data_IF_350150030892
#
_entry.id   IF_350150030892
#
_cell.length_a   1.000
_cell.length_b   1.000
_cell.length_c   1.000
_cell.angle_alpha   90.00
_cell.angle_beta   90.00
_cell.angle_gamma   90.00
#
_symmetry.space_group_name_H-M   'P 1'
#
loop_
_entity.id
_entity.type
_entity.pdbx_description
1 polymer ?
#
# COMPACT_ATOMS: atom_id res chain seq x y z
N UNK A 1 -21.99 9.12 -26.23
CA UNK A 1 -21.39 9.93 -25.63
C UNK A 1 -20.20 9.02 -24.62
N UNK A 2 -19.40 8.19 -24.82
CA UNK A 2 -18.96 7.26 -24.00
C UNK A 2 -18.10 8.57 -22.48
N UNK A 3 -19.20 7.73 -21.50
CA UNK A 3 -18.48 7.97 -20.10
C UNK A 3 -17.10 7.76 -19.53
N UNK A 4 -16.18 8.97 -19.52
CA UNK A 4 -14.84 8.14 -19.46
C UNK A 4 -14.40 7.87 -17.98
N UNK A 5 -13.78 6.90 -17.59
CA UNK A 5 -13.27 6.33 -16.05
C UNK A 5 -12.91 7.43 -15.36
N UNK A 6 -13.01 8.17 -14.41
CA UNK A 6 -12.47 8.79 -14.04
C UNK A 6 -11.54 8.40 -12.81
N UNK A 7 -9.81 8.45 -13.31
CA UNK A 7 -8.61 8.09 -12.28
C UNK A 7 -8.31 9.12 -11.75
N UNK A 8 -8.37 9.44 -10.30
CA UNK A 8 -7.75 10.06 -9.84
C UNK A 8 -6.27 9.61 -8.97
N UNK A 9 -5.30 10.91 -8.84
CA UNK A 9 -4.39 10.43 -7.65
C UNK A 9 -4.25 12.12 -6.81
N UNK A 10 -4.18 11.82 -5.61
CA UNK A 10 -3.89 12.71 -4.55
C UNK A 10 -3.19 12.73 -3.64
N UNK A 11 -2.26 13.57 -2.53
CA UNK A 11 -1.46 13.16 -1.75
C UNK A 11 -2.44 13.36 -0.44
N UNK A 12 -2.68 12.83 0.26
CA UNK A 12 -3.26 12.87 1.57
C UNK A 12 -2.84 12.65 2.59
N UNK A 13 -1.34 12.98 2.83
CA UNK A 13 -0.59 12.67 3.70
C UNK A 13 -1.03 13.24 5.33
N UNK A 14 -1.85 14.80 5.42
CA UNK A 14 -1.66 15.20 6.12
C UNK A 14 -3.91 15.11 6.82
N UNK A 15 -4.70 14.09 5.97
CA UNK A 15 -5.84 13.80 6.39
C UNK A 15 -6.05 12.46 6.51
N UNK A 16 -4.93 11.56 6.17
CA UNK A 16 -5.06 10.15 5.92
C UNK A 16 -5.37 9.47 7.75
N UNK A 17 -6.25 8.56 7.32
CA UNK A 17 -6.74 7.99 8.64
C UNK A 17 -6.93 8.77 10.17
N UNK A 18 -7.70 10.23 10.01
CA UNK A 18 -7.80 10.89 10.78
C UNK A 18 -8.90 10.82 12.20
N UNK A 19 -9.64 9.45 11.54
CA UNK A 19 -10.65 8.82 12.74
C UNK A 19 -10.27 7.89 13.02
N UNK A 20 -8.31 7.40 13.44
CA UNK A 20 -7.89 6.57 13.95
C UNK A 20 -6.95 7.80 15.12
N UNK A 21 -6.84 6.70 16.26
CA UNK A 21 -5.80 7.51 17.46
C UNK A 21 -4.90 7.23 16.98
N UNK A 22 -3.61 8.11 17.28
CA UNK A 22 -2.33 7.66 16.95
C UNK A 22 -1.88 6.94 18.28
N UNK A 23 -1.23 5.94 18.28
CA UNK A 23 -0.55 5.39 19.72
C UNK A 23 -1.53 4.41 20.22
N UNK A 24 -3.10 4.09 19.69
CA UNK A 24 -3.87 3.40 20.07
C UNK A 24 -3.97 2.07 19.52
N UNK A 25 -4.18 1.22 19.69
CA UNK A 25 -4.90 -0.04 18.75
C UNK A 25 -3.10 -1.21 19.46
N UNK A 26 -3.41 -2.54 18.37
CA UNK A 26 -1.94 -3.42 18.88
C UNK A 26 -1.93 -3.45 17.94
N UNK A 27 -0.38 -4.44 17.64
CA UNK A 27 0.00 -5.79 16.81
C UNK A 27 -0.21 -7.03 17.31
N UNK A 28 -0.77 -7.66 16.27
CA UNK A 28 -1.25 -8.86 16.41
C UNK A 28 -0.59 -9.67 15.59
N UNK A 29 0.49 -10.77 15.97
CA UNK A 29 1.55 -11.46 15.16
C UNK A 29 1.33 -13.39 15.44
N UNK A 30 -0.33 -13.60 15.94
CA UNK A 30 -0.61 -14.64 16.48
C UNK A 30 -0.38 -15.58 15.08
N UNK A 31 -0.97 -15.39 13.82
CA UNK A 31 -0.90 -16.06 12.83
C UNK A 31 0.65 -16.59 12.16
N UNK A 32 1.64 -15.45 12.24
CA UNK A 32 3.03 -15.67 11.44
C UNK A 32 3.48 -14.47 12.39
N UNK A 33 5.07 -14.77 12.22
CA UNK A 33 6.43 -14.45 12.64
C UNK A 33 6.46 -13.15 11.85
N UNK A 34 6.51 -11.51 11.85
CA UNK A 34 6.96 -10.87 10.97
C UNK A 34 8.25 -10.28 10.98
N UNK A 35 8.80 -9.97 9.89
CA UNK A 35 10.87 -9.61 9.62
C UNK A 35 10.87 -8.28 10.49
N UNK A 36 11.75 -7.97 10.87
CA UNK A 36 12.02 -7.18 11.20
C UNK A 36 11.76 -5.56 11.37
N UNK A 37 11.94 -5.99 9.59
CA UNK A 37 11.09 -4.43 8.93
C UNK A 37 9.62 -4.72 8.89
N UNK A 38 9.10 -5.95 8.75
CA UNK A 38 7.38 -5.28 9.10
C UNK A 38 6.79 -4.92 10.36
N UNK A 39 7.71 -5.43 11.24
CA UNK A 39 7.40 -4.94 12.72
C UNK A 39 7.67 -3.38 12.90
N UNK A 40 8.90 -3.06 12.92
CA UNK A 40 9.07 -1.92 12.55
C UNK A 40 8.49 -0.78 12.06
N UNK A 41 7.64 -1.18 10.47
CA UNK A 41 6.97 -0.78 9.98
C UNK A 41 5.35 -0.58 10.72
N UNK A 42 4.98 -2.00 10.91
CA UNK A 42 3.78 -1.66 11.79
C UNK A 42 3.39 -0.76 13.32
N UNK A 43 4.85 -0.72 13.58
CA UNK A 43 4.85 0.31 14.84
C UNK A 43 5.31 1.43 14.47
N UNK A 44 5.95 1.71 13.41
CA UNK A 44 5.47 3.48 13.00
C UNK A 44 4.25 3.45 12.80
N UNK A 45 3.66 2.92 11.88
CA UNK A 45 1.98 2.68 11.52
C UNK A 45 0.90 3.30 12.43
N UNK A 46 1.29 2.40 13.91
CA UNK A 46 0.77 2.25 15.37
C UNK A 46 0.56 3.61 15.78
N UNK A 47 1.94 4.15 15.88
CA UNK A 47 2.36 5.30 16.34
C UNK A 47 1.88 6.37 15.56
N UNK A 48 1.48 6.54 14.06
CA UNK A 48 1.48 7.48 13.56
C UNK A 48 -0.23 7.58 13.60
N UNK A 49 -0.52 6.55 13.42
CA UNK A 49 -2.09 6.47 12.78
C UNK A 49 -3.05 5.71 13.65
N UNK A 50 -2.30 4.76 14.40
CA UNK A 50 -2.83 3.69 15.64
C UNK A 50 -4.25 3.11 14.35
N UNK A 51 -4.33 2.04 14.97
CA UNK A 51 -5.29 0.99 14.76
C UNK A 51 -4.66 -0.41 15.07
N UNK A 52 -5.65 -1.45 14.53
CA UNK A 52 -5.12 -3.10 14.62
C UNK A 52 -4.65 -3.14 13.65
N UNK A 53 -3.34 -4.00 13.61
CA UNK A 53 -3.02 -4.47 12.42
C UNK A 53 -2.49 -6.10 13.13
N UNK A 54 -3.28 -6.74 12.23
CA UNK A 54 -3.65 -8.40 12.21
C UNK A 54 -2.74 -8.76 11.44
N UNK A 55 -1.17 -9.62 11.46
CA UNK A 55 -0.54 -9.95 10.39
C UNK A 55 -1.22 -11.61 10.11
N UNK A 56 -1.55 -11.65 8.80
CA UNK A 56 -2.18 -12.98 8.36
C UNK A 56 -1.29 -13.85 7.87
N UNK A 57 -1.59 -14.85 7.65
CA UNK A 57 -0.98 -16.46 8.00
C UNK A 57 -0.10 -16.50 6.46
N UNK A 58 1.34 -16.52 6.15
CA UNK A 58 1.77 -16.84 5.09
C UNK A 58 0.73 -18.23 4.13
N UNK A 59 0.51 -17.93 2.55
CA UNK A 59 -0.11 -19.55 2.15
C UNK A 59 -0.03 -20.42 2.72
N UNK A 60 -1.81 -21.24 3.18
CA UNK A 60 -1.89 -22.70 3.03
C UNK A 60 -2.10 -23.01 1.46
N UNK A 61 -1.88 -23.99 1.25
CA UNK A 61 -2.24 -25.40 0.32
C UNK A 61 -2.11 -24.67 -1.32
N UNK A 62 -3.25 -23.81 -1.20
CA UNK A 62 -3.85 -23.54 -2.81
C UNK A 62 -3.31 -22.38 -3.74
N UNK A 63 -1.41 -21.66 -3.64
CA UNK A 63 -1.00 -20.82 -4.10
C UNK A 63 -1.79 -19.19 -3.80
N UNK A 64 -2.75 -18.97 -3.35
CA UNK A 64 -3.37 -17.70 -3.39
C UNK A 64 -2.79 -16.74 -3.01
N UNK A 65 -1.80 -15.76 -3.38
CA UNK A 65 -0.88 -14.68 -3.04
C UNK A 65 -1.65 -13.67 -1.82
N UNK A 66 -1.63 -14.16 -0.69
CA UNK A 66 -2.03 -13.60 0.14
C UNK A 66 -1.44 -11.58 1.03
N UNK A 67 -1.81 -11.16 1.35
CA UNK A 67 -1.20 -9.96 1.88
C UNK A 67 -0.55 -10.13 3.20
N UNK A 68 0.02 -8.93 3.62
CA UNK A 68 1.03 -9.23 4.56
C UNK A 68 0.29 -9.10 5.83
N UNK A 69 -0.74 -8.11 5.79
CA UNK A 69 -1.68 -7.84 7.10
C UNK A 69 -3.30 -7.21 6.69
N UNK A 70 -3.98 -7.34 7.86
CA UNK A 70 -5.19 -6.48 7.75
C UNK A 70 -4.85 -5.19 8.92
N UNK A 71 -5.44 -3.99 8.39
CA UNK A 71 -5.05 -2.82 9.10
C UNK A 71 -6.40 -2.15 9.37
N UNK A 72 -7.36 -2.30 10.46
CA UNK A 72 -8.27 -2.25 11.06
C UNK A 72 -9.33 -1.78 9.22
N UNK A 73 -9.15 -3.30 9.05
CA UNK A 73 -10.33 -3.47 7.86
C UNK A 73 -9.98 -3.71 6.54
N UNK A 74 -8.56 -2.78 6.48
CA UNK A 74 -8.05 -2.87 4.80
C UNK A 74 -6.97 -3.45 4.83
N UNK A 75 -6.35 -4.48 3.58
CA UNK A 75 -5.78 -5.02 3.17
C UNK A 75 -4.35 -3.92 3.50
N UNK A 76 -3.42 -4.76 3.88
CA UNK A 76 -1.84 -4.09 4.09
C UNK A 76 -1.10 -4.82 3.38
N UNK A 77 0.16 -4.31 2.35
CA UNK A 77 1.27 -4.87 1.92
C UNK A 77 2.59 -3.83 2.51
N UNK A 78 3.21 -4.84 3.10
CA UNK A 78 4.31 -3.77 2.86
C UNK A 78 5.66 -4.56 2.04
N UNK A 79 6.48 -3.49 1.53
CA UNK A 79 7.39 -3.62 0.77
C UNK A 79 8.39 -2.64 0.74
N UNK A 80 10.04 -3.43 0.34
CA UNK A 80 11.20 -2.60 -0.26
C UNK A 80 11.57 -2.93 -1.21
N UNK A 81 11.62 -1.00 -1.73
CA UNK A 81 12.05 -1.11 -3.37
C UNK A 81 13.40 -0.46 -3.23
N UNK A 82 14.92 -0.86 -3.37
CA UNK A 82 15.90 -1.15 -3.38
C UNK A 82 16.16 -0.59 -4.76
N UNK A 83 16.00 -1.58 -5.37
CA UNK A 83 16.93 -1.58 -7.00
C UNK A 83 16.09 -0.59 -7.70
N UNK A 84 16.81 0.59 -8.30
CA UNK A 84 16.52 1.24 -10.00
C UNK A 84 15.11 0.99 -10.60
N UNK A 85 14.68 -0.20 -11.03
CA UNK A 85 13.42 -0.74 -11.11
C UNK A 85 12.36 -1.29 -10.47
N UNK A 86 12.67 -1.22 -8.78
CA UNK A 86 12.17 -1.89 -7.46
C UNK A 86 10.82 -1.64 -7.31
N UNK A 87 10.66 -0.04 -7.08
CA UNK A 87 9.23 0.49 -7.10
C UNK A 87 8.06 0.03 -8.15
N UNK A 88 8.42 -0.12 -9.45
CA UNK A 88 7.61 -0.23 -10.53
C UNK A 88 6.96 -1.60 -9.81
N UNK A 89 7.73 -2.82 -10.04
CA UNK A 89 7.78 -4.44 -10.03
C UNK A 89 7.19 -4.55 -8.73
N UNK A 90 7.53 -3.69 -7.55
CA UNK A 90 7.11 -4.53 -6.03
C UNK A 90 5.40 -3.65 -5.90
N UNK A 91 5.44 -2.48 -6.76
CA UNK A 91 3.52 -2.02 -6.88
C UNK A 91 2.81 -2.58 -7.59
N UNK A 92 3.19 -3.59 -8.48
CA UNK A 92 2.76 -4.72 -9.18
C UNK A 92 2.52 -5.85 -8.60
N UNK A 93 3.77 -6.44 -7.82
CA UNK A 93 3.16 -7.22 -6.92
C UNK A 93 1.92 -7.81 -5.90
N UNK A 94 2.56 -5.98 -4.96
CA UNK A 94 1.31 -5.47 -4.04
C UNK A 94 0.26 -5.10 -4.51
N UNK A 95 -0.34 -5.18 -5.60
CA UNK A 95 -1.31 -4.84 -6.69
C UNK A 95 -1.99 -5.97 -6.98
N UNK A 96 -1.32 -6.99 -6.83
CA UNK A 96 -1.95 -8.75 -7.13
C UNK A 96 -2.37 -8.98 -5.66
N UNK A 97 -1.43 -9.07 -4.42
CA UNK A 97 -2.03 -9.61 -3.45
C UNK A 97 -2.89 -8.79 -2.40
N UNK A 98 -2.84 -7.32 -2.70
CA UNK A 98 -4.40 -6.85 -2.40
C UNK A 98 -5.55 -7.07 -3.39
N UNK A 99 -5.69 -7.32 -4.80
CA UNK A 99 -6.45 -7.55 -5.27
C UNK A 99 -7.03 -6.02 -5.82
N UNK A 100 -6.08 -4.84 -6.15
CA UNK A 100 -6.26 -3.41 -6.41
C UNK A 100 -6.44 -2.64 -5.01
N UNK A 101 -7.28 -3.19 -3.76
CA UNK A 101 -8.07 -2.54 -3.02
C UNK A 101 -7.61 -2.78 -1.45
N UNK A 102 -7.13 -1.72 -0.84
CA UNK A 102 -6.09 -1.54 0.26
C UNK A 102 -5.01 -0.30 0.60
N UNK A 103 -3.82 -0.90 1.46
CA UNK A 103 -2.78 0.02 1.61
C UNK A 103 -1.41 -1.04 1.43
N UNK A 104 -0.88 -0.10 0.34
CA UNK A 104 0.10 -0.49 0.11
C UNK A 104 1.54 0.63 1.19
N UNK A 105 2.56 -0.26 1.51
CA UNK A 105 3.39 0.54 2.07
C UNK A 105 4.71 0.36 1.95
N UNK A 106 5.19 1.22 0.86
CA UNK A 106 6.33 1.26 0.38
C UNK A 106 7.81 1.67 1.01
N UNK A 107 8.60 0.96 1.57
CA UNK A 107 10.08 1.65 1.98
C UNK A 107 11.10 1.71 0.71
N UNK A 108 11.59 2.89 0.48
CA UNK A 108 12.32 3.35 -0.50
C UNK A 108 13.50 4.34 -0.16
N UNK A 109 13.94 3.60 1.58
CA UNK A 109 14.94 4.33 1.68
C UNK A 109 16.61 3.88 1.43
N UNK A 110 16.70 3.01 0.73
CA UNK A 110 17.71 2.45 -0.06
C UNK A 110 17.72 2.62 -1.42
N UNK A 111 16.81 3.43 -1.90
CA UNK A 111 16.44 3.69 -3.34
C UNK A 111 17.35 4.61 -4.10
N UNK A 112 18.28 4.52 -5.04
CA UNK A 112 19.27 5.42 -5.33
C UNK A 112 17.85 7.01 -5.95
N UNK A 113 16.55 6.54 -6.32
CA UNK A 113 15.77 7.77 -7.45
C UNK A 113 14.92 8.48 -6.33
N UNK A 114 14.94 9.72 -7.14
CA UNK A 114 14.76 10.61 -6.26
C UNK A 114 12.71 10.29 -5.78
N UNK A 115 12.63 10.75 -4.75
CA UNK A 115 10.42 10.38 -4.39
C UNK A 115 9.75 10.45 -5.34
N UNK A 116 10.31 11.68 -6.52
CA UNK A 116 8.99 12.33 -7.37
C UNK A 116 9.36 11.31 -8.25
N UNK A 117 10.46 10.74 -8.81
CA UNK A 117 10.76 9.94 -10.05
C UNK A 117 9.60 8.85 -9.14
N UNK A 118 10.20 8.10 -7.96
CA UNK A 118 9.13 7.12 -7.41
C UNK A 118 7.62 7.22 -7.36
N UNK A 119 7.32 8.18 -7.32
CA UNK A 119 5.97 8.53 -7.53
C UNK A 119 5.04 8.82 -8.72
N UNK A 120 6.20 8.98 -9.92
CA UNK A 120 5.58 8.73 -11.54
C UNK A 120 5.62 7.21 -11.67
N UNK A 121 6.85 6.37 -11.44
CA UNK A 121 6.50 4.85 -11.37
C UNK A 121 5.14 4.21 -10.79
N UNK A 122 4.88 4.90 -9.28
CA UNK A 122 4.12 4.12 -8.99
C UNK A 122 3.09 4.57 -9.84
N UNK A 123 2.49 5.99 -10.23
CA UNK A 123 1.39 6.18 -10.92
C UNK A 123 1.54 5.60 -12.25
N UNK A 124 2.84 5.50 -12.69
CA UNK A 124 2.48 4.80 -13.97
C UNK A 124 2.14 3.06 -14.31
N UNK A 125 2.62 2.29 -13.09
CA UNK A 125 2.23 1.15 -13.05
C UNK A 125 1.01 1.11 -12.65
N UNK A 126 0.49 1.86 -11.99
CA UNK A 126 -1.31 1.48 -11.34
C UNK A 126 -1.95 1.87 -12.70
N UNK A 127 -1.41 2.97 -13.39
CA UNK A 127 -2.38 2.82 -14.91
C UNK A 127 -2.81 2.09 -15.90
N UNK A 128 -1.30 1.27 -15.71
CA UNK A 128 -0.91 0.31 -16.49
C UNK A 128 -1.89 -0.66 -16.35
N UNK A 129 -2.01 -0.90 -15.06
CA UNK A 129 -2.42 -2.41 -14.32
C UNK A 129 -4.27 -1.87 -14.46
N UNK A 130 -4.60 -0.89 -14.34
CA UNK A 130 -6.38 -0.48 -14.49
C UNK A 130 -6.42 0.01 -15.75
N UNK A 131 -5.75 0.03 -17.21
CA UNK A 131 -6.33 -0.23 -18.20
C UNK A 131 -6.72 -1.17 -18.50
N UNK A 132 -5.52 -2.15 -18.39
CA UNK A 132 -5.39 -3.54 -19.07
C UNK A 132 -6.53 -4.45 -18.33
N UNK A 133 -6.94 -4.69 -17.18
CA UNK A 133 -7.41 -5.54 -16.53
C UNK A 133 -8.53 -5.52 -15.86
N UNK A 134 -9.32 -4.37 -15.68
CA UNK A 134 -10.90 -4.64 -15.38
C UNK A 134 -11.38 -3.33 -15.04
N UNK A 135 -12.80 -3.39 -15.74
CA UNK A 135 -13.76 -2.58 -15.39
C UNK A 135 -14.47 -2.47 -14.06
N UNK A 136 -13.23 -2.28 -13.09
CA UNK A 136 -13.21 -2.50 -11.58
C UNK A 136 -13.44 -1.09 -10.73
N UNK A 137 -13.93 -0.80 -9.76
CA UNK A 137 -13.44 0.10 -8.92
C UNK A 137 -12.12 -0.18 -8.07
N UNK A 138 -11.34 1.26 -8.24
CA UNK A 138 -10.31 1.20 -7.44
C UNK A 138 -10.11 2.28 -6.29
N UNK A 139 -9.60 1.51 -4.87
CA UNK A 139 -9.66 2.73 -3.59
C UNK A 139 -8.09 1.86 -3.10
N UNK A 140 -7.19 2.40 -3.22
CA UNK A 140 -5.73 2.50 -3.11
C UNK A 140 -5.13 3.62 -2.59
N UNK A 141 -4.27 3.61 -1.41
CA UNK A 141 -3.71 3.99 -0.74
C UNK A 141 -1.61 3.64 -0.65
N UNK A 142 -1.22 4.62 -1.13
CA UNK A 142 0.41 4.02 -0.91
C UNK A 142 0.78 5.14 -0.10
N UNK A 143 1.43 4.16 0.79
CA UNK A 143 2.85 5.35 1.97
C UNK A 143 4.15 5.29 1.68
N UNK A 144 4.25 6.30 1.13
CA UNK A 144 5.78 5.96 1.29
C UNK A 144 6.89 6.53 2.32
N UNK A 145 7.77 5.05 2.33
CA UNK A 145 8.20 5.65 3.33
C UNK A 145 10.09 5.88 2.94
N UNK A 146 10.38 7.17 3.66
CA UNK A 146 12.04 7.07 3.42
C UNK A 146 12.95 7.22 4.58
N UNK A 147 14.09 6.55 5.21
CA UNK A 147 14.35 6.74 6.33
C UNK A 147 13.61 6.58 7.82
N UNK A 148 12.72 5.66 7.39
CA UNK A 148 11.61 5.56 8.85
C UNK A 148 10.57 6.79 8.80
N UNK A 149 10.61 7.56 8.03
CA UNK A 149 9.32 8.51 8.15
C UNK A 149 8.95 8.56 6.72
N UNK A 150 7.72 8.90 6.90
CA UNK A 150 6.61 9.02 6.18
C UNK A 150 6.53 10.28 5.12
N UNK A 151 7.16 9.77 4.04
CA UNK A 151 7.60 11.15 3.43
C UNK A 151 6.06 11.91 2.34
N UNK A 152 5.04 11.18 2.28
CA UNK A 152 3.91 11.15 1.36
C UNK A 152 3.21 9.83 1.84
N UNK A 153 1.47 10.24 1.36
CA UNK A 153 0.51 9.27 1.13
C UNK A 153 -0.04 9.55 0.07
N UNK A 154 -0.02 8.94 -0.98
CA UNK A 154 -1.19 9.10 -2.40
C UNK A 154 -2.34 8.10 -2.30
N UNK A 155 -3.12 8.98 -2.27
CA UNK A 155 -4.52 8.21 -2.87
C UNK A 155 -5.07 8.20 -4.02
N UNK A 156 -5.28 6.85 -4.60
CA UNK A 156 -5.57 6.20 -5.86
C UNK A 156 -6.75 6.07 -6.17
N UNK A 157 -7.63 6.49 -6.77
CA UNK A 157 -8.78 6.17 -6.81
C UNK A 157 -9.44 6.10 -8.42
N UNK A 158 -10.20 4.86 -8.92
CA UNK A 158 -10.75 4.60 -10.15
C UNK A 158 -12.10 4.17 -9.83
N UNK A 159 -13.36 4.79 -10.57
CA UNK A 159 -14.31 5.00 -10.16
C UNK A 159 -15.15 4.51 -12.16
N UNK A 160 -15.36 3.45 -12.06
CA UNK A 160 -16.12 3.02 -12.89
C UNK A 160 -17.77 3.19 -13.18
N UNK A 161 -18.03 4.10 -14.18
CA UNK A 161 -19.33 4.41 -14.29
C UNK A 161 -20.27 3.02 -14.96
N UNK A 162 -21.08 2.65 -14.13
CA UNK A 162 -22.21 1.57 -14.50
C UNK A 162 -23.05 2.21 -16.15
#
# INVERSE_FOLDING_TARGET
>A
MKKEDSFKVRSVKDCFRKNLIPNKGRIITKRRKPSEHEMKTAKLLLAKFGGTINFLAGKGEMGLKTPDANWSGRLLEIKRAKGKSSADSQTRKALEQIKGNGVILLDISENIKSVIQIKQEITHRIKRETSHKNKKDLNLNIIIIKNRRIIDILEITKKVEA
#
